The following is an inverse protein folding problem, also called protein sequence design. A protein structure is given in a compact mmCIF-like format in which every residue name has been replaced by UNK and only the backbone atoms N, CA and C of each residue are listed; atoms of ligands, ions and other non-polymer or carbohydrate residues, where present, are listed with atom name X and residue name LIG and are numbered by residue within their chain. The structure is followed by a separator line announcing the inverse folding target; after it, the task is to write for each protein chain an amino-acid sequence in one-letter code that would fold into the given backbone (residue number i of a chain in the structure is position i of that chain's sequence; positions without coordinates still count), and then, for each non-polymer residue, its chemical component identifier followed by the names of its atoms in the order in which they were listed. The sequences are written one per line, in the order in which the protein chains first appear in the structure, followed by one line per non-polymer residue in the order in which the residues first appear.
data_IF_945004912787
#
_entry.id   IF_945004912787
#
_cell.length_a   1.000
_cell.length_b   1.000
_cell.length_c   1.000
_cell.angle_alpha   90.00
_cell.angle_beta   90.00
_cell.angle_gamma   90.00
#
_symmetry.space_group_name_H-M   'P 1'
#
loop_
_entity.id
_entity.type
_entity.pdbx_description
1 polymer ?
#
# COMPACT_ATOMS: atom_id res chain seq x y z
N UNK A 1 14.27 39.36 3.50
CA UNK A 1 13.89 37.81 3.69
C UNK A 1 15.34 38.54 4.94
N UNK A 2 15.02 38.08 6.62
CA UNK A 2 15.36 37.86 7.42
C UNK A 2 16.95 36.75 7.32
N UNK A 3 17.88 37.22 8.01
CA UNK A 3 19.00 36.45 7.90
C UNK A 3 18.53 35.07 9.07
N UNK A 4 18.21 34.61 8.34
CA UNK A 4 18.27 32.81 9.42
C UNK A 4 19.88 32.51 9.52
N UNK A 5 19.88 32.21 10.76
CA UNK A 5 20.84 31.51 11.60
C UNK A 5 21.11 30.33 10.39
N UNK A 6 22.61 30.21 9.94
CA UNK A 6 23.16 29.03 9.30
C UNK A 6 22.77 27.85 10.74
N UNK A 7 22.85 28.31 11.90
CA UNK A 7 22.20 27.09 12.50
C UNK A 7 20.83 26.68 12.64
N UNK A 8 20.10 27.05 12.17
CA UNK A 8 18.56 27.41 12.06
C UNK A 8 18.55 26.47 10.81
N UNK A 9 19.00 26.96 9.75
CA UNK A 9 18.83 26.11 8.53
C UNK A 9 19.46 25.19 8.57
N UNK A 10 20.62 24.60 8.92
CA UNK A 10 21.16 23.52 9.29
C UNK A 10 20.29 22.11 10.31
N UNK A 11 20.09 22.99 11.11
CA UNK A 11 18.44 22.15 12.05
C UNK A 11 17.45 21.71 11.24
N UNK A 12 17.06 23.01 10.49
CA UNK A 12 15.78 22.36 9.42
C UNK A 12 15.89 21.46 8.77
N UNK A 13 17.62 21.49 7.27
CA UNK A 13 17.75 20.47 6.37
C UNK A 13 17.51 19.04 7.82
N UNK A 14 18.62 19.23 9.04
CA UNK A 14 18.54 18.05 9.94
C UNK A 14 17.33 16.85 9.95
N UNK A 15 16.40 17.86 10.14
CA UNK A 15 15.12 17.92 10.47
C UNK A 15 14.31 17.05 9.50
N UNK A 16 14.71 17.38 8.02
CA UNK A 16 13.78 16.70 7.09
C UNK A 16 14.32 15.99 6.57
N UNK A 17 15.74 15.66 6.79
CA UNK A 17 16.23 14.18 6.55
C UNK A 17 15.90 13.47 7.15
N UNK A 18 16.10 13.55 8.73
CA UNK A 18 15.43 12.56 9.57
C UNK A 18 13.74 12.22 9.35
N UNK A 19 13.03 12.96 9.05
CA UNK A 19 11.55 12.59 8.50
C UNK A 19 11.58 11.86 7.20
N UNK A 20 12.50 12.45 6.46
CA UNK A 20 12.48 11.66 5.19
C UNK A 20 12.61 10.22 5.15
N UNK A 21 14.11 9.88 5.96
CA UNK A 21 14.32 8.64 6.50
C UNK A 21 12.93 7.65 7.05
N UNK A 22 12.70 8.31 8.14
CA UNK A 22 11.73 7.55 9.04
C UNK A 22 10.39 7.40 8.44
N UNK A 23 9.95 8.07 7.56
CA UNK A 23 9.37 7.86 6.62
C UNK A 23 9.44 6.61 5.40
N UNK A 24 10.97 6.92 5.05
CA UNK A 24 11.66 5.70 4.31
C UNK A 24 10.80 4.22 5.25
N UNK A 25 11.39 4.21 5.87
CA UNK A 25 11.38 3.09 6.60
C UNK A 25 10.02 2.73 7.16
N UNK A 26 9.21 3.69 7.53
CA UNK A 26 8.41 3.03 7.93
C UNK A 26 7.64 2.53 6.56
N UNK A 27 7.62 3.10 5.60
CA UNK A 27 6.43 2.30 4.23
C UNK A 27 7.48 1.30 3.74
N UNK A 28 8.90 1.10 3.63
CA UNK A 28 9.47 -0.17 3.46
C UNK A 28 9.23 -1.14 4.44
N UNK A 29 8.82 -0.65 5.88
CA UNK A 29 8.28 -2.34 6.74
C UNK A 29 6.51 -2.45 6.31
N UNK A 30 5.99 -1.20 5.99
CA UNK A 30 4.28 -1.47 5.99
C UNK A 30 4.52 -2.37 4.73
N UNK A 31 5.25 -2.74 3.76
CA UNK A 31 5.54 -3.39 2.77
C UNK A 31 5.42 -5.19 2.82
N UNK A 32 6.30 -4.80 4.12
CA UNK A 32 6.26 -6.45 5.01
C UNK A 32 5.04 -7.15 5.47
N UNK A 33 3.75 -6.02 5.26
CA UNK A 33 2.59 -6.39 6.42
C UNK A 33 1.79 -7.05 5.01
N UNK A 34 0.31 -8.35 5.83
CA UNK A 34 -0.82 -7.98 5.30
C UNK A 34 -1.62 -7.41 5.73
N UNK A 35 -2.63 -7.30 4.53
CA UNK A 35 -3.41 -6.29 4.64
C UNK A 35 -4.82 -6.89 4.13
N UNK A 36 -6.15 -6.17 5.12
CA UNK A 36 -7.20 -7.07 4.90
C UNK A 36 -8.01 -6.38 5.03
N UNK A 37 -9.20 -6.97 4.25
CA UNK A 37 -10.78 -5.95 3.87
C UNK A 37 -12.23 -7.22 4.41
N UNK A 38 -12.54 -6.60 4.25
CA UNK A 38 -14.00 -7.68 4.84
C UNK A 38 -14.42 -7.55 3.06
N UNK A 39 -15.50 -8.64 2.55
CA UNK A 39 -15.53 -8.73 0.92
C UNK A 39 -16.83 -9.43 1.30
N UNK A 40 -17.94 -8.64 0.75
CA UNK A 40 -19.37 -9.04 0.69
C UNK A 40 -19.28 -10.39 0.18
N UNK A 41 -18.49 -10.53 -1.01
CA UNK A 41 -18.58 -11.46 -2.08
C UNK A 41 -19.79 -11.55 -2.95
N UNK A 42 -19.88 -12.66 -4.51
CA UNK A 42 -20.93 -12.42 -5.35
C UNK A 42 -22.04 -13.25 -4.73
N UNK A 43 -22.24 -13.98 -3.61
CA UNK A 43 -23.09 -15.07 -3.75
C UNK A 43 -23.27 -15.30 -2.18
N UNK A 44 -22.90 -15.27 -1.22
CA UNK A 44 -23.28 -15.12 0.12
C UNK A 44 -24.23 -14.46 0.95
N UNK A 45 -24.82 -15.20 1.48
CA UNK A 45 -25.88 -13.90 2.48
C UNK A 45 -25.28 -13.94 4.01
N UNK A 46 -24.51 -14.81 4.41
CA UNK A 46 -23.66 -14.27 5.76
C UNK A 46 -22.42 -14.92 5.59
N UNK A 47 -21.57 -14.94 4.59
CA UNK A 47 -20.57 -15.50 4.49
C UNK A 47 -18.92 -14.15 5.07
N UNK A 48 -18.69 -14.71 5.71
CA UNK A 48 -16.80 -13.96 6.44
C UNK A 48 -16.25 -13.78 5.13
N UNK A 49 -16.47 -13.27 4.50
CA UNK A 49 -15.51 -13.44 2.93
C UNK A 49 -14.25 -12.23 3.17
N UNK A 50 -13.08 -12.77 3.33
CA UNK A 50 -12.07 -12.31 3.55
C UNK A 50 -10.75 -11.68 1.97
N UNK A 51 -10.86 -10.43 1.91
CA UNK A 51 -9.68 -10.20 0.90
C UNK A 51 -8.41 -9.84 1.46
N UNK A 52 -7.27 -10.66 1.53
CA UNK A 52 -5.82 -10.04 2.06
C UNK A 52 -5.01 -9.75 0.62
N UNK A 53 -4.46 -8.75 0.79
CA UNK A 53 -3.28 -7.90 0.14
C UNK A 53 -1.69 -8.22 0.76
N UNK A 54 -0.80 -9.17 -0.10
CA UNK A 54 0.29 -9.29 0.53
C UNK A 54 1.12 -8.83 -0.46
N UNK A 55 2.58 -8.59 0.02
CA UNK A 55 3.71 -7.84 -1.31
C UNK A 55 4.65 -8.96 -0.63
N UNK A 56 5.73 -9.73 -2.04
CA UNK A 56 7.07 -9.88 -1.87
C UNK A 56 8.00 -10.07 -2.82
N UNK A 57 9.16 -10.10 -1.92
CA UNK A 57 10.24 -9.11 -3.19
C UNK A 57 10.27 -10.08 -3.91
N UNK A 58 10.94 -9.78 -5.33
CA UNK A 58 11.02 -10.69 -6.69
C UNK A 58 12.12 -9.77 -7.46
N UNK A 59 13.49 -9.66 -6.61
CA UNK A 59 14.45 -9.24 -7.16
C UNK A 59 14.76 -7.48 -6.84
N UNK A 60 14.58 -6.95 -7.69
CA UNK A 60 14.41 -5.25 -7.94
C UNK A 60 13.16 -4.87 -8.15
N UNK A 61 12.32 -5.62 -8.08
CA UNK A 61 10.33 -5.46 -8.13
C UNK A 61 9.64 -6.51 -7.07
N UNK A 62 9.05 -6.06 -7.09
CA UNK A 62 7.56 -6.73 -6.22
C UNK A 62 6.59 -7.57 -6.40
N UNK A 63 6.21 -8.59 -5.96
CA UNK A 63 5.10 -9.62 -6.43
C UNK A 63 4.08 -9.03 -5.72
N UNK A 64 2.79 -8.40 -5.94
CA UNK A 64 2.02 -8.13 -5.15
C UNK A 64 0.64 -9.27 -5.22
N UNK A 65 0.43 -10.15 -4.17
CA UNK A 65 -0.95 -10.79 -4.33
C UNK A 65 -2.08 -10.15 -3.56
N UNK A 66 -3.23 -10.45 -4.57
CA UNK A 66 -4.61 -10.53 -3.90
C UNK A 66 -5.19 -11.87 -3.57
N UNK A 67 -5.45 -12.11 -2.40
CA UNK A 67 -6.11 -13.77 -1.93
C UNK A 67 -8.14 -13.12 -1.64
N UNK A 68 -8.85 -13.60 -1.90
CA UNK A 68 -9.82 -14.15 -1.78
C UNK A 68 -10.47 -15.31 -0.77
N UNK A 69 -10.62 -15.57 0.05
CA UNK A 69 -11.40 -16.23 0.98
C UNK A 69 -13.11 -16.44 1.69
N UNK A 70 -13.34 -17.55 1.21
CA UNK A 70 -14.79 -17.67 1.66
C UNK A 70 -14.42 -18.52 2.37
N UNK A 71 -14.71 -18.32 4.03
CA UNK A 71 -14.81 -19.23 5.12
C UNK A 71 -13.87 -20.05 5.42
N UNK A 72 -11.92 -18.85 5.06
CA UNK A 72 -11.19 -19.60 5.59
C UNK A 72 -10.63 -20.17 4.18
N UNK A 73 -11.41 -20.32 3.20
CA UNK A 73 -10.59 -21.11 1.96
C UNK A 73 -10.23 -20.48 1.03
N UNK A 74 -9.64 -20.62 0.54
CA UNK A 74 -8.63 -19.88 -0.78
C UNK A 74 -9.91 -19.89 -2.18
N UNK A 75 -10.59 -18.82 -2.47
CA UNK A 75 -11.48 -19.42 -3.82
C UNK A 75 -10.80 -18.84 -4.93
N UNK A 76 -9.77 -17.48 -4.71
CA UNK A 76 -9.49 -16.74 -5.88
C UNK A 76 -8.27 -16.19 -5.74
N UNK A 77 -6.99 -15.95 -6.36
CA UNK A 77 -5.92 -15.24 -6.22
C UNK A 77 -5.82 -14.14 -7.44
N UNK A 78 -5.53 -12.71 -7.39
CA UNK A 78 -4.64 -12.30 -8.69
C UNK A 78 -3.32 -12.18 -8.24
N UNK A 79 -2.63 -12.09 -8.88
CA UNK A 79 -0.93 -11.84 -9.33
C UNK A 79 -0.33 -10.60 -9.65
N UNK A 80 -0.01 -9.42 -9.71
CA UNK A 80 0.90 -9.10 -10.50
C UNK A 80 2.15 -8.51 -10.26
N UNK A 81 2.98 -7.59 -10.99
CA UNK A 81 4.50 -7.30 -10.64
C UNK A 81 4.01 -5.73 -10.78
N UNK A 82 4.88 -5.15 -9.64
CA UNK A 82 4.89 -3.32 -8.99
C UNK A 82 6.39 -2.92 -8.76
N UNK A 83 6.30 -2.03 -9.12
CA UNK A 83 7.48 -1.13 -8.86
C UNK A 83 7.44 -0.29 -7.84
N UNK A 84 8.21 0.02 -6.61
CA UNK A 84 8.12 0.88 -5.95
C UNK A 84 8.53 2.22 -5.95
N UNK A 85 7.31 3.47 -6.12
CA UNK A 85 7.71 4.58 -5.54
C UNK A 85 7.28 5.48 -4.36
N UNK A 86 9.07 6.46 -3.96
CA UNK A 86 8.81 6.77 -2.75
C UNK A 86 7.66 7.43 -2.23
N UNK A 87 7.29 8.99 -3.32
CA UNK A 87 6.28 9.49 -2.97
C UNK A 87 5.08 9.30 -2.43
N UNK A 88 4.08 10.32 -1.73
CA UNK A 88 3.34 10.08 -0.94
C UNK A 88 3.26 8.59 -0.39
N UNK A 89 4.16 8.59 0.95
CA UNK A 89 4.57 7.54 2.17
C UNK A 89 4.33 6.14 1.40
N UNK A 90 4.93 6.24 0.33
CA UNK A 90 5.44 4.81 -0.58
C UNK A 90 4.41 4.23 -1.29
N UNK A 91 4.42 3.85 -2.06
CA UNK A 91 3.56 3.11 -3.10
C UNK A 91 3.96 2.25 -3.88
N UNK A 92 3.29 0.92 -4.50
CA UNK A 92 3.68 0.13 -5.62
C UNK A 92 2.24 0.53 -6.95
N UNK A 93 3.05 0.45 -7.80
CA UNK A 93 2.59 0.40 -9.12
C UNK A 93 2.41 -0.40 -9.98
N UNK A 94 1.44 -1.21 -10.50
CA UNK A 94 1.84 -2.70 -11.23
C UNK A 94 2.33 -1.95 -12.86
N UNK A 95 3.25 -2.91 -12.97
CA UNK A 95 4.06 -3.04 -14.35
C UNK A 95 3.16 -3.16 -15.30
N UNK A 96 2.78 -2.57 -16.06
CA UNK A 96 1.86 -2.56 -17.55
C UNK A 96 0.37 -2.82 -17.34
N UNK A 97 0.01 -2.43 -16.30
CA UNK A 97 -1.29 -1.77 -15.78
C UNK A 97 -1.82 -0.81 -15.11
N UNK A 98 -3.15 -1.11 -14.14
CA UNK A 98 -3.42 0.51 -13.71
C UNK A 98 -3.92 0.51 -11.99
N UNK A 99 -3.32 -0.70 -11.12
CA UNK A 99 -3.10 -1.08 -10.25
C UNK A 99 -2.60 -0.03 -9.26
N UNK A 100 -2.68 0.60 -7.93
CA UNK A 100 -1.76 1.14 -7.28
C UNK A 100 -2.24 0.42 -5.76
N UNK A 101 -1.13 0.70 -5.32
CA UNK A 101 -1.17 0.09 -3.82
C UNK A 101 -0.32 1.37 -2.88
N UNK A 102 -1.22 1.84 -1.91
CA UNK A 102 -0.35 3.70 -1.47
C UNK A 102 -0.29 2.80 -0.05
N UNK A 103 0.68 3.02 0.76
CA UNK A 103 0.55 1.92 2.08
C UNK A 103 0.74 3.77 3.18
N UNK A 104 -0.59 3.47 4.14
CA UNK A 104 -0.73 4.21 5.20
C UNK A 104 0.46 3.92 6.53
N UNK A 105 1.04 3.60 6.86
CA UNK A 105 1.84 3.16 7.89
C UNK A 105 1.31 3.93 9.26
N UNK A 106 0.85 5.36 9.02
CA UNK A 106 -0.03 5.64 10.44
C UNK A 106 -1.22 5.46 10.96
N UNK A 107 -2.13 4.78 10.02
CA UNK A 107 -3.24 4.77 9.97
C UNK A 107 -2.98 2.92 9.96
N UNK A 108 -2.17 2.24 9.81
CA UNK A 108 -2.07 0.72 9.19
C UNK A 108 -3.00 0.25 8.61
N UNK A 109 -2.93 1.32 7.32
CA UNK A 109 -3.86 1.00 6.43
C UNK A 109 -3.36 1.00 5.00
N UNK A 110 -3.79 0.57 3.92
CA UNK A 110 -3.26 0.06 2.79
C UNK A 110 -4.61 0.59 1.84
N UNK A 111 -4.44 1.82 0.76
CA UNK A 111 -5.33 2.25 -0.06
C UNK A 111 -5.09 1.30 -1.30
N UNK A 112 -5.79 0.57 -2.05
CA UNK A 112 -5.77 -0.24 -3.30
C UNK A 112 -6.68 0.84 -4.22
N UNK A 113 -6.10 1.54 -5.27
CA UNK A 113 -6.46 1.70 -6.73
C UNK A 113 -6.53 1.18 -8.02
N UNK A 114 -7.78 0.98 -8.60
CA UNK A 114 -7.42 0.29 -9.67
C UNK A 114 -8.94 1.23 -10.42
N UNK A 115 -8.80 1.43 -11.88
CA UNK A 115 -9.58 1.45 -13.28
C UNK A 115 -10.30 -0.25 -12.50
N UNK A 116 -11.89 0.62 -13.10
CA UNK A 116 -13.23 -0.07 -13.14
C UNK A 116 -13.66 0.08 -14.49
N UNK A 117 -14.07 -0.71 -15.40
CA UNK A 117 -14.55 -0.55 -16.87
C UNK A 117 -16.11 0.67 -16.92
N UNK A 118 -16.17 0.47 -16.08
CA UNK A 118 -17.90 1.21 -15.44
C UNK A 118 -17.97 2.18 -14.30
N UNK A 119 -16.43 2.58 -13.88
CA UNK A 119 -16.33 3.57 -12.86
C UNK A 119 -15.15 4.39 -12.81
N UNK A 120 -14.56 4.52 -13.57
CA UNK A 120 -13.38 5.26 -13.89
C UNK A 120 -12.22 4.87 -12.98
N UNK A 121 -12.36 5.09 -11.60
CA UNK A 121 -11.23 4.79 -10.64
C UNK A 121 -12.24 4.36 -8.98
N UNK A 122 -11.80 3.12 -9.36
CA UNK A 122 -12.64 2.61 -7.73
C UNK A 122 -10.85 2.63 -6.49
N UNK A 123 -11.58 3.00 -5.48
CA UNK A 123 -10.44 2.94 -3.95
C UNK A 123 -10.83 1.99 -3.01
N UNK A 124 -10.67 1.04 -3.10
CA UNK A 124 -10.54 0.40 -2.03
C UNK A 124 -9.76 0.32 -0.52
N UNK A 125 -9.76 0.27 0.77
CA UNK A 125 -9.47 -0.05 2.16
C UNK A 125 -9.04 -0.89 2.41
N UNK A 126 -7.47 -1.24 2.96
CA UNK A 126 -7.55 -2.64 3.84
C UNK A 126 -6.84 -2.27 5.24
N UNK A 127 -6.86 -3.23 6.04
CA UNK A 127 -6.35 -2.67 7.52
C UNK A 127 -5.08 -3.88 7.43
N UNK A 128 -3.98 -3.09 8.53
CA UNK A 128 -3.19 -4.16 8.59
C UNK A 128 -3.22 -5.34 9.51
N UNK A 129 -3.16 -6.67 9.58
CA UNK A 129 -3.75 -7.55 10.21
C UNK A 129 -2.28 -7.87 11.31
#
# INVERSE_FOLDING_TARGET
MENQSLIQTLKAIWATICIFCSQHTQSTAAMKKAYLKQWPGDTASDGHTLVAISVIPYGSIFKVHQLYYLQGELQRQKTWLATYGWHSNGHLIEIGGDRHCIFNPAGKELYFEYFDANVDKVTETYKEL
#
